data_IF_467507622252
#
_entry.id   IF_467507622252
#
_cell.length_a   1.000
_cell.length_b   1.000
_cell.length_c   1.000
_cell.angle_alpha   90.00
_cell.angle_beta   90.00
_cell.angle_gamma   90.00
#
_symmetry.space_group_name_H-M   'P 1'
#
loop_
_entity.id
_entity.type
_entity.pdbx_description
1 polymer ?
#
# COMPACT_ATOMS: atom_id res chain seq x y z
N UNK A 1 -5.87 -6.22 -24.50
CA UNK A 1 -5.48 -5.70 -23.26
C UNK A 1 -4.16 -6.00 -23.24
N UNK A 2 -3.18 -5.45 -23.35
CA UNK A 2 -2.32 -5.95 -22.62
C UNK A 2 -1.91 -5.43 -21.36
N UNK A 3 -1.25 -6.28 -20.49
CA UNK A 3 -1.28 -6.21 -19.15
C UNK A 3 -0.15 -4.41 -18.98
N UNK A 4 0.58 -4.44 -19.95
CA UNK A 4 1.16 -3.07 -19.57
C UNK A 4 0.63 -1.96 -19.78
N UNK A 5 0.01 -2.00 -20.84
CA UNK A 5 -1.27 -1.01 -21.34
C UNK A 5 -2.24 -0.39 -20.22
N UNK A 6 -2.38 -1.06 -19.51
CA UNK A 6 -3.24 -0.79 -17.78
C UNK A 6 -2.51 -0.39 -16.89
N UNK A 7 -1.66 -0.65 -16.91
CA UNK A 7 -0.39 0.05 -15.83
C UNK A 7 -0.11 1.56 -16.42
N UNK A 8 0.89 1.86 -17.30
CA UNK A 8 1.27 3.01 -17.96
C UNK A 8 0.64 4.22 -17.34
N UNK A 9 -0.22 3.94 -17.35
CA UNK A 9 -1.45 5.41 -17.07
C UNK A 9 -2.37 5.41 -15.62
N UNK A 10 -2.25 4.44 -15.30
CA UNK A 10 -3.50 4.38 -14.18
C UNK A 10 -2.57 4.52 -12.87
N UNK A 11 -1.38 3.75 -12.61
CA UNK A 11 -0.97 3.95 -11.14
C UNK A 11 0.27 4.86 -10.88
N UNK A 12 -0.03 5.74 -11.10
CA UNK A 12 0.96 6.93 -11.07
C UNK A 12 0.63 7.41 -9.26
N UNK A 13 1.95 6.47 -8.69
CA UNK A 13 1.91 7.06 -6.99
C UNK A 13 2.09 8.80 -6.82
N UNK A 14 0.60 9.18 -6.22
CA UNK A 14 1.19 10.39 -5.55
C UNK A 14 1.48 10.46 -4.23
N UNK A 15 3.36 9.71 -4.25
CA UNK A 15 4.14 9.92 -2.96
C UNK A 15 3.81 11.17 -2.03
N UNK A 16 3.51 11.99 -2.42
CA UNK A 16 2.81 13.36 -1.87
C UNK A 16 1.50 13.36 -1.48
N UNK A 17 0.78 12.83 -1.51
CA UNK A 17 -0.77 12.45 -1.06
C UNK A 17 -0.78 12.30 0.55
N UNK A 18 -2.02 12.63 0.87
CA UNK A 18 -1.58 12.96 2.39
C UNK A 18 -2.12 11.02 2.94
N UNK A 19 -2.67 10.61 1.63
CA UNK A 19 -3.45 9.08 1.94
C UNK A 19 -2.09 8.07 1.92
N UNK A 20 -1.09 8.55 0.90
CA UNK A 20 0.11 8.23 1.12
C UNK A 20 1.43 8.16 2.24
N UNK A 21 0.90 9.81 2.69
CA UNK A 21 2.34 10.24 3.43
C UNK A 21 1.18 9.60 4.75
N UNK A 22 0.01 9.62 5.33
CA UNK A 22 -0.05 8.60 5.80
C UNK A 22 0.00 7.02 6.24
N UNK A 23 -0.33 6.26 5.06
CA UNK A 23 0.35 4.68 5.39
C UNK A 23 1.25 4.80 5.37
N UNK A 24 2.63 5.36 4.79
CA UNK A 24 3.89 5.27 5.13
C UNK A 24 4.07 5.33 6.35
N UNK A 25 3.95 6.82 7.58
CA UNK A 25 4.18 6.54 8.30
C UNK A 25 3.24 5.30 9.53
N UNK A 26 2.03 5.51 9.49
CA UNK A 26 1.76 4.34 10.45
C UNK A 26 2.24 2.84 9.73
N UNK A 27 2.58 2.58 8.45
CA UNK A 27 3.23 1.33 8.12
C UNK A 27 4.52 1.30 8.93
N UNK A 28 5.20 2.33 8.88
CA UNK A 28 6.23 2.51 9.96
C UNK A 28 6.27 2.31 10.85
N UNK A 29 5.19 2.30 11.95
CA UNK A 29 4.97 2.78 13.03
C UNK A 29 4.37 1.18 13.49
N UNK A 30 3.90 0.27 12.96
CA UNK A 30 3.14 -1.02 13.12
C UNK A 30 3.89 -2.34 12.57
N UNK A 31 4.49 -1.73 11.44
CA UNK A 31 5.21 -3.03 10.30
C UNK A 31 6.18 -3.09 11.36
N UNK A 32 6.32 -5.19 10.98
CA UNK A 32 7.36 -5.70 11.69
C UNK A 32 8.13 -6.37 10.46
N UNK A 33 8.30 -5.69 10.02
CA UNK A 33 8.68 -6.35 8.31
C UNK A 33 10.16 -5.39 8.24
N UNK A 34 11.56 -6.20 8.15
CA UNK A 34 12.66 -5.98 8.28
C UNK A 34 13.23 -5.61 6.34
N UNK A 35 12.18 -4.57 6.04
CA UNK A 35 11.97 -4.39 4.19
C UNK A 35 11.62 -2.93 4.28
N UNK A 36 12.69 -2.39 3.56
CA UNK A 36 12.20 -0.91 3.96
C UNK A 36 10.80 -0.68 2.24
N UNK A 37 10.03 0.05 3.16
CA UNK A 37 8.83 0.27 2.19
C UNK A 37 8.61 0.28 0.95
N UNK A 38 9.81 0.91 0.34
CA UNK A 38 10.39 1.63 -0.89
C UNK A 38 10.34 0.03 -2.00
N UNK A 39 11.10 -1.26 -1.50
CA UNK A 39 10.99 -2.14 -2.26
C UNK A 39 9.28 -2.20 -2.44
N UNK A 40 8.51 -2.28 -1.99
CA UNK A 40 6.99 -2.79 -1.63
C UNK A 40 6.06 -2.11 -2.09
N UNK A 41 5.80 -0.52 -2.25
CA UNK A 41 4.95 -0.09 -2.44
C UNK A 41 4.22 -0.59 -3.39
N UNK A 42 4.83 -0.56 -5.04
CA UNK A 42 4.39 -0.61 -6.24
C UNK A 42 3.27 -2.34 -6.27
N UNK A 43 4.39 -2.92 -5.28
CA UNK A 43 3.83 -4.55 -5.51
C UNK A 43 2.29 -4.02 -4.72
N UNK A 44 2.18 -3.59 -3.37
CA UNK A 44 0.94 -3.37 -2.81
C UNK A 44 0.05 -2.32 -3.41
N UNK A 45 0.15 -1.32 -4.14
CA UNK A 45 -0.67 -0.81 -4.99
C UNK A 45 -1.12 -1.55 -6.36
N UNK A 46 -0.32 -2.35 -6.61
CA UNK A 46 -0.74 -3.23 -8.02
C UNK A 46 -1.68 -4.18 -7.17
N UNK A 47 -1.38 -4.97 -6.02
CA UNK A 47 -2.55 -5.45 -5.40
C UNK A 47 -3.61 -4.84 -5.52
N UNK A 48 -3.48 -4.00 -4.85
CA UNK A 48 -5.00 -3.17 -4.62
C UNK A 48 -5.74 -3.19 -5.75
N UNK A 49 -5.08 -2.63 -6.40
CA UNK A 49 -5.39 -2.27 -8.19
C UNK A 49 -6.29 -3.26 -8.43
N UNK A 50 -5.65 -4.13 -8.35
CA UNK A 50 -5.99 -5.81 -9.29
C UNK A 50 -6.85 -6.39 -8.33
N UNK A 51 -7.03 -6.12 -7.01
CA UNK A 51 -8.25 -6.58 -6.21
C UNK A 51 -9.57 -6.01 -6.23
N UNK A 52 -9.26 -4.65 -6.82
CA UNK A 52 -10.05 -3.67 -6.60
C UNK A 52 -10.73 -3.35 -4.78
N UNK A 53 -9.76 -3.35 -4.23
CA UNK A 53 -9.56 -3.23 -2.98
C UNK A 53 -8.85 -1.43 -2.69
N UNK A 54 -9.89 -0.53 -1.99
CA UNK A 54 -9.37 0.21 -1.79
C UNK A 54 -7.69 -0.03 -0.05
N UNK A 55 -7.88 -0.37 0.03
CA UNK A 55 -7.22 -0.97 1.43
C UNK A 55 -6.15 -2.14 1.30
N UNK A 56 -4.87 -1.72 2.11
CA UNK A 56 -3.78 -2.57 2.30
C UNK A 56 -4.09 -3.40 3.94
N UNK A 57 -3.97 -4.53 4.12
CA UNK A 57 -3.72 -5.09 5.09
C UNK A 57 -2.43 -5.45 5.43
N UNK A 58 -1.69 -5.16 6.91
CA UNK A 58 -1.22 -6.07 7.48
C UNK A 58 -1.42 -6.60 8.38
N UNK A 59 -1.31 -8.00 8.42
CA UNK A 59 -1.48 -8.89 9.18
C UNK A 59 -1.26 -8.83 10.49
N UNK A 60 -1.40 -9.05 11.34
CA UNK A 60 -1.22 -9.60 12.87
C UNK A 60 0.16 -10.48 13.13
N UNK A 61 0.54 -11.23 12.18
CA UNK A 61 2.10 -11.82 12.06
C UNK A 61 3.19 -11.03 11.71
N UNK A 62 3.12 -9.80 11.13
CA UNK A 62 3.80 -8.88 10.53
C UNK A 62 3.46 -7.41 11.00
N UNK A 63 3.03 -7.58 12.13
CA UNK A 63 2.65 -6.31 13.13
C UNK A 63 3.46 -6.13 14.30
N UNK A 64 3.78 -5.41 15.18
CA UNK A 64 4.30 -5.38 16.13
C UNK A 64 3.57 -5.23 17.37
N UNK A 65 2.55 -5.14 17.08
CA UNK A 65 1.67 -4.65 18.33
C UNK A 65 0.69 -5.83 18.05
N UNK A 66 0.99 -7.03 16.94
CA UNK A 66 0.00 -8.51 17.03
C UNK A 66 -1.56 -8.24 16.26
N UNK A 67 -1.47 -7.25 16.17
CA UNK A 67 -3.04 -6.84 15.65
C UNK A 67 -2.90 -6.80 13.80
N UNK A 68 -3.86 -7.26 13.04
CA UNK A 68 -4.72 -6.41 11.80
C UNK A 68 -4.60 -4.98 11.66
N UNK A 69 -3.52 -4.29 10.91
CA UNK A 69 -3.95 -2.92 10.62
C UNK A 69 -4.31 -3.12 8.90
N UNK A 70 -5.35 -2.27 8.98
CA UNK A 70 -5.97 -1.76 8.04
C UNK A 70 -6.02 -0.23 7.24
N UNK A 71 -5.19 -0.18 5.95
CA UNK A 71 -4.18 1.44 5.61
C UNK A 71 -5.21 1.47 4.65
N UNK A 72 -6.18 2.42 4.52
CA UNK A 72 -7.56 2.94 3.28
C UNK A 72 -6.93 4.09 2.49
N UNK A 73 -6.72 3.81 1.58
CA UNK A 73 -6.45 4.94 0.35
C UNK A 73 -7.98 5.80 0.08
N UNK A 74 -8.28 6.94 0.45
CA UNK A 74 -9.21 8.00 0.16
C UNK A 74 -8.72 7.90 -1.62
N UNK A 75 -9.43 7.63 -2.42
CA UNK A 75 -9.36 8.46 -4.01
C UNK A 75 -10.61 9.58 -4.03
N UNK A 76 -9.81 10.86 -3.91
CA UNK A 76 -10.46 11.93 -4.17
C UNK A 76 -11.10 12.43 -5.36
#
# INVERSE_FOLDING_TARGET
MNRKELYDDKLQLDYFSDSYLRFESDFYKYSALDIPLTFITDDILRTMAMSQKHYFKLNKNKSLDGRDHYFVFLSR
#
